data_IF_913185757757
#
_entry.id   IF_913185757757
#
_cell.length_a   1.000
_cell.length_b   1.000
_cell.length_c   1.000
_cell.angle_alpha   90.00
_cell.angle_beta   90.00
_cell.angle_gamma   90.00
#
_symmetry.space_group_name_H-M   'P 1'
#
loop_
_entity.id
_entity.type
_entity.pdbx_description
1 polymer ?
#
# COMPACT_ATOMS: atom_id res chain seq x y z
N UNK A 1 -40.53 -5.30 -18.22
CA UNK A 1 -39.42 -5.09 -17.68
C UNK A 1 -39.21 -3.79 -17.31
N UNK A 2 -39.21 -3.76 -16.35
CA UNK A 2 -38.44 -2.15 -16.05
C UNK A 2 -37.16 -2.27 -16.11
N UNK A 3 -36.31 -1.34 -16.37
CA UNK A 3 -35.06 -0.88 -16.07
C UNK A 3 -34.27 -1.43 -14.47
N UNK A 4 -35.06 -1.31 -13.48
CA UNK A 4 -34.58 -1.41 -12.03
C UNK A 4 -34.61 -2.79 -12.11
N UNK A 5 -35.45 -3.77 -12.38
CA UNK A 5 -35.63 -5.18 -12.67
C UNK A 5 -34.60 -5.85 -12.82
N UNK A 6 -33.89 -4.94 -14.52
CA UNK A 6 -32.52 -5.71 -14.34
C UNK A 6 -31.46 -5.10 -13.86
N UNK A 7 -31.57 -4.20 -12.90
CA UNK A 7 -30.20 -3.77 -12.44
C UNK A 7 -29.90 -4.49 -10.29
N UNK A 8 -31.46 -5.30 -10.55
CA UNK A 8 -31.35 -6.07 -9.32
C UNK A 8 -30.29 -7.04 -9.50
N UNK A 9 -30.31 -8.22 -10.14
CA UNK A 9 -29.62 -9.32 -10.64
C UNK A 9 -28.21 -8.67 -11.28
N UNK A 10 -28.32 -7.78 -11.59
CA UNK A 10 -26.60 -6.91 -12.01
C UNK A 10 -25.62 -6.56 -10.73
N UNK A 11 -26.29 -6.03 -9.89
CA UNK A 11 -25.90 -5.33 -8.34
C UNK A 11 -25.59 -6.45 -7.42
N UNK A 12 -26.41 -7.54 -7.91
CA UNK A 12 -26.00 -9.01 -7.30
C UNK A 12 -24.89 -9.93 -7.88
N UNK A 13 -24.24 -9.56 -8.82
CA UNK A 13 -23.40 -10.62 -8.87
C UNK A 13 -21.33 -9.18 -9.51
N UNK A 14 -21.41 -8.87 -8.12
CA UNK A 14 -20.21 -8.09 -7.54
C UNK A 14 -19.19 -8.33 -8.58
N UNK A 15 -18.76 -9.82 -8.58
CA UNK A 15 -17.29 -10.68 -8.94
C UNK A 15 -17.31 -9.91 -10.81
N UNK A 16 -17.78 -10.33 -11.03
CA UNK A 16 -18.51 -10.10 -12.31
C UNK A 16 -18.20 -9.00 -12.96
N UNK A 17 -18.75 -7.78 -12.38
CA UNK A 17 -18.62 -6.46 -13.60
C UNK A 17 -17.47 -5.37 -13.37
N UNK A 18 -16.86 -6.14 -12.92
CA UNK A 18 -15.47 -5.21 -12.29
C UNK A 18 -13.58 -5.90 -13.18
N UNK A 19 -14.12 -7.49 -13.32
CA UNK A 19 -13.35 -8.31 -13.66
C UNK A 19 -12.80 -7.76 -15.11
N UNK A 20 -13.33 -6.85 -15.82
CA UNK A 20 -12.68 -6.07 -17.31
C UNK A 20 -12.12 -4.64 -16.97
N UNK A 21 -12.64 -3.94 -16.21
CA UNK A 21 -11.96 -2.65 -15.81
C UNK A 21 -10.18 -2.33 -14.99
N UNK A 22 -8.88 -2.03 -16.18
CA UNK A 22 -8.29 -1.65 -14.79
C UNK A 22 -8.11 -1.22 -13.93
N UNK A 23 -7.73 -1.47 -12.64
CA UNK A 23 -7.51 -0.65 -11.84
C UNK A 23 -6.89 0.40 -11.77
N UNK A 24 -6.16 1.06 -12.75
CA UNK A 24 -5.23 2.68 -13.01
C UNK A 24 -6.74 2.91 -13.88
N UNK A 25 -7.82 2.57 -14.41
CA UNK A 25 -8.39 3.24 -15.29
C UNK A 25 -9.46 4.14 -14.18
N UNK A 26 -9.58 3.02 -13.51
CA UNK A 26 -10.96 3.39 -11.91
C UNK A 26 -10.23 4.57 -10.92
N UNK A 27 -8.42 4.43 -10.75
CA UNK A 27 -7.99 5.32 -9.75
C UNK A 27 -8.32 6.21 -10.63
N UNK A 28 -8.06 6.60 -12.50
CA UNK A 28 -7.90 7.90 -13.11
C UNK A 28 -9.55 8.78 -12.67
N UNK A 29 -10.48 8.05 -13.14
CA UNK A 29 -11.49 8.42 -13.18
C UNK A 29 -12.51 9.04 -11.97
N UNK A 30 -11.54 8.40 -10.84
CA UNK A 30 -12.17 8.40 -9.24
C UNK A 30 -11.72 9.55 -8.95
N UNK A 31 -10.12 10.01 -9.40
CA UNK A 31 -9.44 10.25 -8.81
C UNK A 31 -8.71 11.76 -9.54
N UNK A 32 -8.57 11.49 -10.84
CA UNK A 32 -8.22 12.92 -11.71
C UNK A 32 -6.47 12.42 -11.72
N UNK A 33 -6.17 11.09 -11.06
CA UNK A 33 -4.72 11.09 -11.05
C UNK A 33 -4.49 9.73 -11.97
N UNK A 34 -3.23 9.76 -12.45
CA UNK A 34 -3.16 8.55 -13.61
C UNK A 34 -1.77 7.33 -12.41
N UNK A 35 -1.67 5.91 -12.11
CA UNK A 35 -0.88 5.57 -12.08
C UNK A 35 -0.10 5.17 -12.95
N UNK A 36 1.57 5.10 -12.54
CA UNK A 36 2.62 5.53 -12.98
C UNK A 36 2.80 4.09 -13.26
N UNK A 37 3.10 3.71 -14.01
CA UNK A 37 4.08 1.60 -14.06
C UNK A 37 5.15 1.76 -13.69
N UNK A 38 5.86 1.07 -12.67
CA UNK A 38 7.39 1.10 -12.70
C UNK A 38 8.03 1.00 -13.92
N UNK A 39 9.03 1.82 -13.94
CA UNK A 39 10.13 1.44 -15.38
C UNK A 39 11.36 1.45 -14.92
N UNK A 40 11.74 -0.01 -15.34
CA UNK A 40 13.09 -0.53 -15.16
C UNK A 40 14.37 -0.37 -15.91
N UNK A 41 13.76 1.07 -16.45
CA UNK A 41 15.00 1.66 -17.45
C UNK A 41 15.11 3.18 -16.72
N UNK A 42 14.29 3.54 -15.48
CA UNK A 42 14.06 5.08 -15.23
C UNK A 42 15.42 4.58 -13.84
N UNK A 43 15.95 5.49 -13.85
CA UNK A 43 17.34 5.58 -12.99
C UNK A 43 16.51 5.31 -11.20
N UNK A 44 15.30 6.92 -10.81
CA UNK A 44 15.22 7.02 -10.01
C UNK A 44 13.89 5.53 -9.46
N UNK A 45 13.35 5.17 -10.23
CA UNK A 45 12.39 3.84 -9.90
C UNK A 45 13.41 2.75 -9.65
N UNK A 46 14.57 2.35 -10.52
CA UNK A 46 15.69 1.20 -10.04
C UNK A 46 16.34 1.28 -8.86
N UNK A 47 16.13 2.84 -7.84
CA UNK A 47 17.20 3.00 -7.00
C UNK A 47 16.45 3.15 -5.91
N UNK A 48 15.06 3.67 -5.57
CA UNK A 48 13.78 3.43 -4.81
C UNK A 48 13.55 2.35 -4.52
N UNK A 49 13.13 1.69 -5.50
CA UNK A 49 12.92 0.10 -5.45
C UNK A 49 14.43 -0.71 -4.67
N UNK A 50 15.07 -0.70 -5.10
CA UNK A 50 16.57 -0.95 -4.45
C UNK A 50 16.87 -0.56 -2.57
N UNK A 51 16.27 0.67 -2.67
CA UNK A 51 16.40 1.46 -1.68
C UNK A 51 15.47 0.52 -0.58
N UNK A 52 14.22 0.41 -1.02
CA UNK A 52 12.97 -0.30 -0.27
C UNK A 52 13.67 -1.52 0.11
N UNK A 53 13.94 -3.04 -0.76
CA UNK A 53 14.22 -3.41 -1.07
C UNK A 53 15.52 -4.33 0.01
N UNK A 54 16.50 -2.91 0.59
CA UNK A 54 17.23 -3.29 1.44
C UNK A 54 16.83 -2.82 3.05
N UNK A 55 15.70 -1.97 2.96
CA UNK A 55 15.21 -2.04 4.17
C UNK A 55 14.29 -3.38 3.97
N UNK A 56 13.59 -4.19 3.46
CA UNK A 56 12.62 -4.94 3.64
C UNK A 56 13.62 -6.36 4.28
N UNK A 57 14.67 -6.27 3.70
CA UNK A 57 15.50 -7.50 3.86
C UNK A 57 16.16 -7.43 5.35
N UNK A 58 16.39 -6.10 6.11
CA UNK A 58 16.69 -5.60 7.18
C UNK A 58 15.45 -5.61 8.38
N UNK A 59 14.58 -5.44 7.94
CA UNK A 59 13.43 -5.58 8.48
C UNK A 59 12.73 -6.88 8.81
N UNK A 60 13.02 -7.62 7.63
CA UNK A 60 12.79 -9.50 7.89
C UNK A 60 13.47 -9.97 8.82
N UNK A 61 14.77 -9.28 8.89
CA UNK A 61 15.74 -9.96 9.77
C UNK A 61 15.40 -9.73 11.09
N UNK A 62 15.42 -8.40 11.90
CA UNK A 62 14.98 -7.87 13.13
C UNK A 62 13.58 -8.48 13.28
N UNK A 63 12.52 -9.04 12.60
CA UNK A 63 11.37 -9.42 12.83
C UNK A 63 11.40 -10.51 13.12
N UNK A 64 12.10 -11.83 12.67
CA UNK A 64 12.82 -12.68 12.73
C UNK A 64 12.98 -13.34 13.44
N UNK A 65 13.88 -12.29 14.67
CA UNK A 65 14.42 -12.58 15.60
C UNK A 65 13.75 -13.17 16.57
N UNK A 66 14.18 -14.12 17.41
CA UNK A 66 13.53 -14.69 18.77
C UNK A 66 13.57 -13.44 19.91
N UNK A 67 14.40 -12.55 19.99
CA UNK A 67 14.10 -10.98 20.88
C UNK A 67 12.96 -9.96 19.92
N UNK A 68 12.21 -10.69 19.22
CA UNK A 68 11.59 -9.28 18.45
C UNK A 68 10.17 -9.38 19.07
N UNK A 69 9.47 -8.09 19.16
CA UNK A 69 8.40 -7.86 20.20
C UNK A 69 7.12 -8.99 19.36
N UNK A 70 6.93 -8.64 18.22
CA UNK A 70 5.87 -9.96 17.44
C UNK A 70 5.89 -11.44 17.57
N UNK A 71 7.20 -12.00 18.49
CA UNK A 71 7.28 -13.37 18.60
C UNK A 71 6.14 -13.78 19.98
N UNK A 72 5.81 -12.74 20.70
CA UNK A 72 4.85 -12.89 21.61
C UNK A 72 3.78 -12.65 21.55
N UNK A 73 3.08 -11.97 20.77
CA UNK A 73 1.57 -11.52 20.00
C UNK A 73 0.71 -12.59 19.19
N UNK A 74 -0.14 -12.95 20.01
CA UNK A 74 -0.92 -14.11 19.60
C UNK A 74 -2.26 -13.67 18.12
N UNK A 75 -2.22 -12.74 17.97
CA UNK A 75 -3.41 -12.06 16.80
C UNK A 75 -2.48 -11.39 15.92
N UNK A 76 -2.81 -12.07 14.84
CA UNK A 76 -2.03 -11.67 13.30
C UNK A 76 -2.01 -10.73 13.11
N UNK A 77 -3.26 -9.70 13.21
CA UNK A 77 -4.18 -8.23 13.10
C UNK A 77 -3.03 -7.61 14.08
N UNK A 78 -2.57 -7.72 15.46
CA UNK A 78 -1.76 -6.62 16.36
C UNK A 78 -0.26 -6.79 16.18
N UNK A 79 0.38 -7.90 14.82
CA UNK A 79 1.58 -8.10 14.35
C UNK A 79 1.67 -7.05 12.86
N UNK A 80 0.67 -6.58 12.32
CA UNK A 80 0.47 -6.22 11.19
C UNK A 80 1.18 -4.32 11.39
N UNK A 81 0.63 -4.06 12.55
CA UNK A 81 0.71 -2.28 12.69
C UNK A 81 2.55 -2.44 13.66
N UNK A 82 2.94 -3.66 14.34
CA UNK A 82 4.33 -3.95 14.27
C UNK A 82 5.54 -3.44 13.51
N UNK A 83 5.10 -4.31 11.97
CA UNK A 83 5.30 -4.70 11.04
C UNK A 83 5.49 -3.23 9.94
N UNK A 84 4.88 -2.71 10.17
CA UNK A 84 4.20 -1.03 9.61
C UNK A 84 5.39 0.08 9.63
N UNK A 85 5.14 0.26 11.39
CA UNK A 85 6.12 1.48 12.58
C UNK A 85 7.04 0.95 11.76
N UNK A 86 7.65 -0.32 11.83
CA UNK A 86 9.48 -0.54 11.64
C UNK A 86 9.61 -0.45 9.91
N UNK A 87 8.93 -0.97 9.53
CA UNK A 87 9.27 -0.22 7.83
C UNK A 87 9.68 1.05 7.64
N UNK A 88 8.58 1.65 8.55
CA UNK A 88 8.30 3.21 8.21
C UNK A 88 10.19 3.88 8.75
N UNK A 89 9.69 3.39 10.23
CA UNK A 89 11.22 3.60 10.63
C UNK A 89 12.40 3.55 9.60
N UNK A 90 12.28 2.29 9.36
CA UNK A 90 13.62 1.89 8.85
C UNK A 90 13.91 2.73 7.17
N UNK A 91 12.77 3.20 6.85
CA UNK A 91 12.98 3.41 5.29
C UNK A 91 12.95 5.03 5.98
N UNK A 92 12.99 5.66 6.82
CA UNK A 92 13.22 7.09 6.86
C UNK A 92 15.04 7.78 7.54
N UNK A 93 15.29 6.68 7.83
CA UNK A 93 16.67 6.53 8.22
C UNK A 93 17.36 5.87 7.31
N UNK A 94 16.78 5.52 5.75
CA UNK A 94 17.34 5.90 4.35
C UNK A 94 17.44 7.30 3.36
N UNK A 95 18.70 8.01 3.44
CA UNK A 95 18.68 9.06 2.92
C UNK A 95 18.36 9.04 1.31
N UNK A 96 17.49 10.21 1.30
CA UNK A 96 16.33 10.95 -0.03
C UNK A 96 15.35 10.05 0.44
N UNK A 97 14.82 9.28 1.04
CA UNK A 97 13.66 8.68 1.64
C UNK A 97 12.93 10.11 2.72
N UNK A 98 11.66 10.20 2.32
CA UNK A 98 10.62 10.37 3.34
C UNK A 98 9.41 9.64 3.24
N UNK A 99 9.69 8.94 4.80
CA UNK A 99 8.03 7.88 4.63
C UNK A 99 7.21 7.94 6.03
N UNK A 100 6.11 8.31 5.55
CA UNK A 100 5.18 8.93 6.63
C UNK A 100 3.30 8.34 6.61
N UNK A 101 2.83 8.33 7.08
CA UNK A 101 1.11 8.32 6.64
C UNK A 101 0.68 9.61 5.35
N UNK A 102 0.06 8.80 4.94
CA UNK A 102 -0.87 9.51 3.66
C UNK A 102 -1.92 10.61 4.18
N UNK A 103 -1.88 11.57 3.18
CA UNK A 103 -2.06 13.14 3.93
C UNK A 103 -3.45 13.05 2.96
N UNK A 104 -4.54 13.66 3.04
CA UNK A 104 -5.67 14.38 2.57
C UNK A 104 -5.05 15.57 1.31
N UNK A 105 -5.64 15.80 0.82
CA UNK A 105 -5.74 17.17 0.28
C UNK A 105 -5.24 18.43 1.21
N UNK A 106 -6.16 18.18 1.85
CA UNK A 106 -6.24 19.00 3.13
C UNK A 106 -4.82 18.59 4.23
N UNK A 107 -4.32 18.04 4.22
CA UNK A 107 -3.10 17.53 4.95
C UNK A 107 -3.68 17.31 6.44
N UNK A 108 -4.68 16.02 6.48
CA UNK A 108 -5.39 15.19 7.39
C UNK A 108 -4.95 13.81 6.91
N UNK A 109 -4.50 13.09 8.44
CA UNK A 109 -3.93 11.60 7.99
C UNK A 109 -5.35 10.96 7.37
N UNK A 110 -5.10 10.18 6.44
CA UNK A 110 -6.26 9.36 5.65
C UNK A 110 -5.65 8.01 6.09
N UNK A 111 -5.79 7.03 6.55
CA UNK A 111 -5.74 5.31 7.11
C UNK A 111 -6.65 4.63 6.21
N UNK A 112 -6.78 3.50 5.54
CA UNK A 112 -7.49 2.78 4.85
C UNK A 112 -7.17 1.42 5.97
N UNK A 113 -5.98 0.94 6.39
CA UNK A 113 -5.40 -0.74 6.31
C UNK A 113 -4.25 -0.64 6.68
N UNK A 114 -3.41 -1.48 6.97
CA UNK A 114 -1.77 -1.89 7.09
C UNK A 114 -1.24 -2.96 5.96
N UNK A 115 -0.33 -2.25 5.16
CA UNK A 115 0.57 -1.22 5.43
C UNK A 115 -0.35 0.07 4.33
N UNK A 116 0.21 1.14 5.21
CA UNK A 116 -1.03 2.25 4.12
C UNK A 116 0.36 3.63 4.80
N UNK A 117 1.00 3.71 4.15
CA UNK A 117 2.33 4.80 4.05
C UNK A 117 2.56 4.87 2.58
N UNK A 118 2.95 6.47 2.70
CA UNK A 118 3.47 7.23 1.26
C UNK A 118 5.07 7.38 1.98
N UNK A 119 6.05 7.41 0.50
CA UNK A 119 6.89 7.27 0.79
C UNK A 119 7.27 8.66 -0.96
N UNK A 120 8.45 9.27 -0.11
CA UNK A 120 8.45 10.38 -1.40
C UNK A 120 10.18 10.15 -1.09
N UNK A 121 10.39 10.82 -2.21
CA UNK A 121 11.95 10.65 -2.87
C UNK A 121 12.27 12.03 -2.88
#
# INVERSE_FOLDING_TARGET
KTPVDALIPWLLREDAQLRGIPFSEMILDVTGKRVLAFNPKNETDLRVVKQISVVLDQMMSQLNSPASVIQGILRINEVSSHVEDLMRELLNKTPGLICDFPKTSEGRLQRSAYPDLELID
#
